data_IF_764103025142
#
_entry.id   IF_764103025142
#
_cell.length_a   1.000
_cell.length_b   1.000
_cell.length_c   1.000
_cell.angle_alpha   90.00
_cell.angle_beta   90.00
_cell.angle_gamma   90.00
#
_symmetry.space_group_name_H-M   'P 1'
#
loop_
_entity.id
_entity.type
_entity.pdbx_description
1 polymer ?
#
# COMPACT_ATOMS: atom_id res chain seq x y z
N UNK A 1 10.08 4.29 -16.38
CA UNK A 1 9.24 3.08 -15.97
C UNK A 1 8.57 3.74 -14.58
N UNK A 2 7.46 3.04 -14.62
CA UNK A 2 6.56 3.45 -13.68
C UNK A 2 6.57 2.09 -12.29
N UNK A 3 6.74 0.88 -12.68
CA UNK A 3 6.60 -0.04 -12.31
C UNK A 3 7.64 -1.12 -13.15
N UNK A 4 7.85 -2.46 -12.14
CA UNK A 4 8.46 -3.66 -12.97
C UNK A 4 7.77 -4.91 -12.88
N UNK A 5 7.69 -6.17 -13.29
CA UNK A 5 6.84 -7.29 -13.06
C UNK A 5 7.99 -7.98 -13.30
N UNK A 6 8.39 -9.11 -11.86
CA UNK A 6 9.37 -10.08 -12.47
C UNK A 6 8.18 -11.82 -11.66
N UNK A 7 8.45 -12.62 -12.43
CA UNK A 7 8.20 -14.00 -12.27
C UNK A 7 9.20 -14.74 -11.37
N UNK A 8 9.55 -14.81 -10.14
CA UNK A 8 10.30 -15.55 -9.24
C UNK A 8 10.25 -16.49 -9.26
N UNK A 9 8.70 -16.77 -9.27
CA UNK A 9 8.57 -18.41 -9.40
C UNK A 9 7.61 -18.52 -10.25
N UNK A 10 6.67 -19.95 -10.36
CA UNK A 10 6.07 -20.20 -12.03
C UNK A 10 4.63 -19.63 -10.92
N UNK A 11 4.05 -19.50 -10.14
CA UNK A 11 2.21 -19.07 -9.91
C UNK A 11 3.05 -17.53 -8.77
N UNK A 12 3.83 -16.75 -8.98
CA UNK A 12 4.49 -15.93 -8.37
C UNK A 12 4.57 -14.68 -9.02
N UNK A 13 3.97 -13.60 -8.86
CA UNK A 13 4.26 -12.46 -9.25
C UNK A 13 5.15 -11.30 -8.51
N UNK A 14 6.56 -10.65 -8.93
CA UNK A 14 6.50 -9.34 -8.12
C UNK A 14 6.39 -8.11 -8.92
N UNK A 15 5.50 -7.54 -8.14
CA UNK A 15 5.53 -5.91 -8.34
C UNK A 15 6.63 -4.63 -7.45
N UNK A 16 7.19 -4.33 -8.66
CA UNK A 16 8.31 -3.28 -7.56
C UNK A 16 7.79 -2.14 -8.24
N UNK A 17 7.42 -1.01 -7.48
CA UNK A 17 7.20 0.42 -7.93
C UNK A 17 8.57 0.73 -7.76
N UNK A 18 9.02 1.48 -9.25
CA UNK A 18 10.07 3.17 -9.22
C UNK A 18 10.16 3.42 -7.97
N UNK A 19 10.79 4.43 -7.50
CA UNK A 19 11.29 5.51 -6.18
C UNK A 19 10.10 6.32 -6.54
N UNK A 20 9.75 6.86 -7.68
CA UNK A 20 8.63 8.13 -8.21
C UNK A 20 7.81 7.41 -8.07
N UNK A 21 7.26 6.28 -8.28
CA UNK A 21 5.72 5.86 -7.89
C UNK A 21 5.29 4.95 -6.43
N UNK A 22 6.63 4.80 -5.38
CA UNK A 22 6.55 4.70 -4.24
C UNK A 22 6.42 6.32 -3.86
N UNK A 23 6.69 6.82 -4.27
CA UNK A 23 6.33 8.62 -3.45
C UNK A 23 4.99 8.99 -4.01
N UNK A 24 4.59 8.38 -5.09
CA UNK A 24 3.41 9.34 -5.96
C UNK A 24 2.77 8.21 -6.55
N UNK A 25 1.95 7.08 -5.91
CA UNK A 25 1.70 5.58 -6.16
C UNK A 25 0.19 6.11 -6.73
N UNK A 26 -0.67 7.19 -6.43
CA UNK A 26 -1.78 7.86 -6.80
C UNK A 26 -1.64 9.09 -7.45
N UNK A 27 -1.16 9.51 -8.18
CA UNK A 27 -0.73 10.19 -9.33
C UNK A 27 -1.12 10.03 -10.55
N UNK A 28 -2.27 10.97 -11.50
CA UNK A 28 -2.47 10.66 -12.96
C UNK A 28 -1.31 9.64 -13.59
N UNK A 29 -1.11 8.73 -14.14
CA UNK A 29 -0.83 8.11 -15.14
C UNK A 29 0.16 7.05 -14.11
N UNK A 30 0.68 7.34 -12.92
CA UNK A 30 1.02 6.26 -12.28
C UNK A 30 0.16 5.24 -11.58
N UNK A 31 -1.27 5.63 -11.20
CA UNK A 31 -2.15 4.84 -10.87
C UNK A 31 -3.00 3.62 -11.68
N UNK A 32 -2.81 4.20 -13.29
CA UNK A 32 -3.17 3.62 -14.55
C UNK A 32 -2.69 2.88 -14.61
N UNK A 33 -1.08 2.72 -14.49
CA UNK A 33 -0.20 1.39 -14.99
C UNK A 33 -0.63 0.63 -13.62
N UNK A 34 -0.84 1.37 -12.05
CA UNK A 34 -0.89 0.21 -11.47
C UNK A 34 -2.35 -0.89 -11.76
N UNK A 35 -3.19 -0.51 -11.51
CA UNK A 35 -4.29 -0.67 -12.28
C UNK A 35 -3.96 -1.96 -13.20
N UNK A 36 -3.69 -1.38 -14.40
CA UNK A 36 -3.41 -2.64 -15.32
C UNK A 36 -2.73 -3.44 -15.37
N UNK A 37 -1.25 -3.44 -14.53
CA UNK A 37 -0.72 -4.17 -14.24
C UNK A 37 -1.51 -5.79 -12.78
N UNK A 38 -2.02 -4.87 -11.92
CA UNK A 38 -2.87 -5.87 -10.58
C UNK A 38 -3.97 -6.32 -11.52
N UNK A 39 -5.18 -5.87 -12.41
CA UNK A 39 -6.02 -6.64 -13.13
C UNK A 39 -5.39 -7.50 -13.88
N UNK A 40 -4.26 -7.33 -14.67
CA UNK A 40 -3.22 -8.61 -15.69
C UNK A 40 -3.42 -9.65 -14.84
N UNK A 41 -2.57 -9.42 -13.87
CA UNK A 41 -1.92 -10.59 -13.15
C UNK A 41 -3.25 -10.83 -11.87
N UNK A 42 -4.40 -10.64 -11.50
CA UNK A 42 -5.64 -11.04 -10.94
C UNK A 42 -6.26 -12.15 -12.43
N UNK A 43 -6.60 -11.75 -13.73
CA UNK A 43 -6.55 -12.31 -14.50
C UNK A 43 -6.55 -13.28 -15.41
N UNK A 44 -4.54 -13.38 -14.81
CA UNK A 44 -4.11 -14.39 -15.39
C UNK A 44 -3.79 -15.74 -14.64
N UNK A 45 -4.28 -16.81 -15.01
CA UNK A 45 -4.50 -17.76 -13.86
C UNK A 45 -3.24 -18.95 -14.01
N UNK A 46 -2.12 -18.58 -14.35
CA UNK A 46 -1.12 -18.76 -13.88
C UNK A 46 -0.53 -18.16 -12.59
N UNK A 47 -0.94 -17.17 -12.23
CA UNK A 47 -0.64 -16.38 -10.84
C UNK A 47 -1.45 -16.29 -10.11
N UNK A 48 -0.79 -17.50 -8.54
CA UNK A 48 -1.75 -17.33 -7.67
C UNK A 48 -1.22 -16.54 -6.74
N UNK A 49 -0.34 -15.72 -6.81
CA UNK A 49 -0.26 -14.18 -5.76
C UNK A 49 1.09 -13.71 -6.23
N UNK A 50 0.90 -12.34 -5.70
CA UNK A 50 1.66 -10.84 -5.81
C UNK A 50 2.19 -10.81 -4.78
N UNK A 51 3.38 -10.44 -4.99
CA UNK A 51 4.25 -9.59 -3.91
C UNK A 51 4.80 -8.12 -4.19
N UNK A 52 3.95 -7.09 -3.58
CA UNK A 52 4.31 -5.95 -3.95
C UNK A 52 5.26 -5.02 -2.76
N UNK A 53 6.08 -4.15 -3.37
CA UNK A 53 6.70 -3.51 -2.95
C UNK A 53 7.39 -2.97 -3.37
N UNK A 54 7.95 -1.42 -2.98
CA UNK A 54 8.63 -0.41 -3.18
C UNK A 54 10.03 -0.20 -3.04
N UNK A 55 10.91 1.18 -4.21
CA UNK A 55 11.47 1.64 -4.04
C UNK A 55 12.09 2.81 -3.02
N UNK A 56 13.39 2.85 -2.52
CA UNK A 56 13.73 4.01 -1.88
C UNK A 56 12.99 3.64 -0.63
N UNK A 57 12.96 4.88 -0.34
CA UNK A 57 11.59 5.38 1.24
C UNK A 57 11.00 5.10 1.82
N UNK A 58 9.59 4.77 0.48
CA UNK A 58 9.16 4.09 0.51
C UNK A 58 8.37 2.51 -0.15
N UNK A 59 7.52 2.10 0.60
CA UNK A 59 6.39 1.58 -0.06
C UNK A 59 5.72 1.81 -0.64
N UNK A 60 4.61 3.19 -0.11
CA UNK A 60 4.02 3.73 -0.90
C UNK A 60 3.55 4.46 -0.13
N UNK A 61 3.62 6.24 -0.28
CA UNK A 61 3.63 7.49 0.32
C UNK A 61 2.03 7.86 -0.15
N UNK A 62 1.08 7.04 -0.79
CA UNK A 62 0.35 7.57 -1.42
C UNK A 62 -0.22 8.89 -2.24
N UNK A 63 -0.91 9.99 -2.45
CA UNK A 63 -1.08 10.69 -3.35
C UNK A 63 0.19 11.96 -3.72
N UNK A 64 0.25 12.49 -4.78
CA UNK A 64 1.25 13.92 -4.84
C UNK A 64 1.00 15.19 -3.44
N UNK A 65 1.16 14.77 -2.81
CA UNK A 65 0.55 15.92 -1.97
C UNK A 65 1.38 17.19 -1.67
N UNK A 66 2.43 17.38 -2.98
CA UNK A 66 2.65 18.40 -3.11
C UNK A 66 1.80 19.35 -4.17
N UNK A 67 0.83 18.68 -4.54
CA UNK A 67 0.01 19.42 -5.46
C UNK A 67 -1.52 19.22 -4.84
N UNK A 68 -1.25 19.08 -3.99
CA UNK A 68 -2.46 19.54 -3.06
C UNK A 68 -2.81 21.79 -2.89
N UNK A 69 -1.52 22.22 -2.23
CA UNK A 69 -1.58 22.76 -2.24
C UNK A 69 -2.26 24.03 -3.30
N UNK A 70 -1.23 23.72 -4.38
CA UNK A 70 -2.05 24.13 -6.09
C UNK A 70 -2.65 23.96 -6.31
N UNK A 71 -3.64 22.67 -5.51
CA UNK A 71 -4.84 22.58 -6.16
C UNK A 71 -6.41 23.34 -4.76
N UNK A 72 -5.78 23.37 -4.21
CA UNK A 72 -6.50 24.11 -2.99
C UNK A 72 -6.21 26.05 -3.63
N UNK A 73 -5.45 25.91 -3.82
CA UNK A 73 -5.02 27.62 -4.57
C UNK A 73 -5.69 27.83 -5.64
N UNK A 74 -6.16 26.82 -6.53
CA UNK A 74 -7.16 26.85 -7.95
C UNK A 74 -8.32 26.63 -7.81
N UNK A 75 -8.43 26.03 -6.53
CA UNK A 75 -9.73 25.85 -6.18
C UNK A 75 -10.65 24.30 -6.83
N UNK A 76 -9.95 23.49 -7.09
CA UNK A 76 -9.89 22.36 -7.40
C UNK A 76 -9.67 21.21 -6.91
N UNK A 77 -9.44 21.49 -5.57
CA UNK A 77 -9.08 20.33 -4.16
C UNK A 77 -9.60 18.97 -4.71
N UNK A 78 -11.05 19.55 -4.76
CA UNK A 78 -12.20 18.33 -4.77
C UNK A 78 -11.92 16.97 -6.02
N UNK A 79 -12.00 18.11 -6.67
CA UNK A 79 -12.25 17.07 -8.28
C UNK A 79 -10.55 16.70 -8.23
N UNK A 80 -8.94 16.66 -7.37
CA UNK A 80 -7.98 16.27 -7.53
C UNK A 80 -8.32 14.76 -6.48
N UNK A 81 -8.82 14.71 -5.56
CA UNK A 81 -9.28 13.63 -4.43
C UNK A 81 -10.68 13.10 -5.23
N UNK A 82 -11.57 13.16 -5.16
CA UNK A 82 -12.55 12.91 -6.36
C UNK A 82 -11.66 11.91 -7.03
N UNK A 83 -11.01 12.18 -7.97
CA UNK A 83 -10.23 11.36 -9.20
C UNK A 83 -9.24 10.43 -8.29
N UNK A 84 -8.08 10.86 -7.16
CA UNK A 84 -7.98 9.46 -7.06
C UNK A 84 -7.99 8.98 -6.06
N UNK A 85 -9.33 8.99 -5.56
CA UNK A 85 -10.14 7.98 -4.66
C UNK A 85 -11.23 7.44 -5.48
N UNK A 86 -11.23 7.87 -6.97
CA UNK A 86 -11.83 7.18 -7.45
C UNK A 86 -11.39 6.02 -8.53
N UNK A 87 -9.77 5.86 -8.42
CA UNK A 87 -8.90 5.27 -8.62
C UNK A 87 -8.25 4.06 -7.83
N UNK A 88 -8.39 4.60 -6.94
CA UNK A 88 -7.59 3.58 -5.62
C UNK A 88 -8.82 3.43 -4.95
N UNK A 89 -9.76 3.03 -4.66
CA UNK A 89 -10.68 2.48 -4.39
C UNK A 89 -10.94 0.99 -4.67
N UNK A 90 -11.46 1.25 -6.03
CA UNK A 90 -11.85 0.26 -7.00
C UNK A 90 -10.60 -0.54 -6.89
N UNK A 91 -9.59 -0.40 -6.78
CA UNK A 91 -8.14 -1.18 -7.38
C UNK A 91 -8.17 -2.06 -5.88
N UNK A 92 -8.61 -1.43 -4.45
CA UNK A 92 -8.50 -1.94 -3.33
C UNK A 92 -9.48 -3.51 -3.16
N UNK A 93 -10.76 -2.49 -3.62
CA UNK A 93 -11.65 -3.72 -3.51
C UNK A 93 -11.68 -4.90 -4.70
N UNK A 94 -10.94 -4.65 -5.72
CA UNK A 94 -10.49 -5.84 -6.30
C UNK A 94 -9.76 -6.68 -5.70
N UNK A 95 -8.64 -6.30 -5.26
CA UNK A 95 -7.40 -7.03 -4.64
C UNK A 95 -8.17 -7.70 -3.33
N UNK A 96 -9.19 -7.24 -3.09
CA UNK A 96 -9.71 -8.03 -1.31
C UNK A 96 -11.02 -9.02 -2.04
N UNK A 97 -11.32 -9.30 -3.55
CA UNK A 97 -12.44 -10.05 -4.04
C UNK A 97 -11.96 -10.84 -5.03
N UNK A 98 -10.30 -11.16 -5.40
CA UNK A 98 -9.92 -11.88 -5.85
C UNK A 98 -9.56 -13.24 -5.11
N UNK A 99 -9.38 -14.50 -5.67
CA UNK A 99 -8.41 -15.54 -5.14
C UNK A 99 -7.19 -15.77 -4.73
N UNK A 100 -6.49 -14.85 -5.66
CA UNK A 100 -5.10 -13.92 -5.92
C UNK A 100 -4.51 -13.54 -4.60
N UNK A 101 -3.89 -14.47 -3.95
CA UNK A 101 -2.92 -13.79 -2.68
C UNK A 101 -1.86 -12.62 -2.82
N UNK A 102 -2.20 -11.27 -1.90
CA UNK A 102 -1.38 -10.43 -1.75
C UNK A 102 -0.11 -10.26 -1.11
N UNK A 103 1.01 -10.06 -1.00
CA UNK A 103 1.72 -10.38 -0.07
C UNK A 103 2.70 -8.94 -0.23
N UNK A 104 2.69 -7.82 1.38
CA UNK A 104 3.28 -6.77 0.87
C UNK A 104 4.28 -6.88 1.21
N UNK A 105 5.69 -6.55 0.61
CA UNK A 105 7.10 -6.61 1.33
C UNK A 105 7.06 -5.34 1.35
N UNK A 106 7.16 -4.65 2.60
CA UNK A 106 7.30 -3.01 3.29
C UNK A 106 8.70 -2.99 3.65
N UNK A 107 9.14 -2.07 2.07
CA UNK A 107 10.65 -1.63 1.98
C UNK A 107 10.69 -0.46 2.75
N UNK A 108 10.03 0.16 3.74
CA UNK A 108 10.06 1.70 3.83
C UNK A 108 8.49 2.25 3.89
N UNK A 109 8.48 3.39 4.03
CA UNK A 109 6.92 3.89 4.92
C UNK A 109 5.85 3.64 3.85
N UNK A 110 4.47 3.37 4.30
CA UNK A 110 3.11 3.51 3.90
C UNK A 110 2.04 4.09 4.71
N UNK A 111 1.97 5.55 3.63
CA UNK A 111 1.52 6.61 4.47
C UNK A 111 -0.26 6.77 3.54
N UNK A 112 -1.41 7.61 4.42
CA UNK A 112 -2.28 7.58 3.65
C UNK A 112 -3.06 6.70 2.54
N UNK A 113 -3.22 6.89 1.52
CA UNK A 113 -3.77 5.85 0.28
C UNK A 113 -2.51 4.79 0.29
N UNK A 114 -1.42 5.05 0.21
CA UNK A 114 -0.76 3.79 0.52
C UNK A 114 -0.95 3.59 1.74
N UNK A 115 -1.24 3.82 3.03
CA UNK A 115 -1.13 3.08 3.46
C UNK A 115 -2.48 1.79 3.50
N UNK A 116 -3.52 2.40 3.10
CA UNK A 116 -4.88 1.87 2.57
C UNK A 116 -4.24 0.46 1.76
N UNK A 117 -3.60 0.90 0.40
CA UNK A 117 -2.55 -0.52 -0.29
C UNK A 117 -2.26 -1.44 0.55
N UNK A 118 -1.05 -1.24 1.59
CA UNK A 118 -0.50 -1.84 2.33
C UNK A 118 -1.50 -3.02 3.41
N UNK A 119 -2.69 -2.41 3.88
CA UNK A 119 -3.32 -3.10 4.74
C UNK A 119 -4.21 -3.47 3.85
N UNK A 120 -4.57 -3.61 2.87
CA UNK A 120 -5.22 -4.01 1.53
C UNK A 120 -4.46 -5.39 0.94
N UNK A 121 -3.20 -6.05 1.64
CA UNK A 121 -2.46 -7.17 0.70
C UNK A 121 -2.87 -8.32 2.10
N UNK A 122 -2.83 -9.63 1.91
CA UNK A 122 -3.40 -10.61 3.10
C UNK A 122 -2.08 -10.62 4.05
N UNK A 123 -0.92 -10.33 3.34
CA UNK A 123 0.30 -10.72 4.66
C UNK A 123 0.90 -9.47 4.40
N UNK A 124 1.93 -9.08 5.64
CA UNK A 124 2.63 -8.14 5.24
C UNK A 124 4.09 -8.13 5.91
N UNK A 125 5.02 -8.44 5.02
CA UNK A 125 6.86 -8.38 5.99
C UNK A 125 7.07 -7.00 6.04
N UNK A 126 7.80 -6.77 6.92
CA UNK A 126 8.93 -5.34 6.70
C UNK A 126 10.49 -5.83 6.83
N UNK A 127 11.14 -5.12 6.55
CA UNK A 127 12.56 -4.58 6.71
C UNK A 127 13.03 -4.47 7.92
N UNK A 128 12.53 -4.43 8.77
CA UNK A 128 12.69 -2.85 9.95
C UNK A 128 12.69 -1.41 9.96
N UNK A 129 12.35 -1.09 8.47
CA UNK A 129 12.83 0.49 8.56
C UNK A 129 10.59 0.44 7.80
N UNK A 130 10.19 0.05 8.06
CA UNK A 130 8.65 0.46 7.43
C UNK A 130 8.16 1.53 8.71
N UNK A 131 7.47 2.12 8.11
CA UNK A 131 6.26 3.08 9.14
C UNK A 131 5.26 3.21 8.46
N UNK A 132 4.31 2.89 9.23
CA UNK A 132 2.71 2.64 9.21
C UNK A 132 2.32 4.57 9.33
N UNK A 133 1.72 5.09 8.76
CA UNK A 133 1.18 6.45 8.77
C UNK A 133 -0.14 7.00 8.58
N UNK A 134 -1.11 7.61 9.36
CA UNK A 134 -2.05 8.13 9.28
C UNK A 134 -2.54 8.93 8.30
N UNK A 135 -1.55 10.15 8.03
CA UNK A 135 -1.25 11.31 7.40
C UNK A 135 -2.56 11.84 6.92
N UNK A 136 -3.92 11.66 7.43
CA UNK A 136 -4.94 12.40 6.68
C UNK A 136 -5.33 13.48 7.02
N UNK A 137 -5.44 13.82 8.65
CA UNK A 137 -5.95 15.02 9.28
C UNK A 137 -5.10 16.32 9.26
N UNK A 138 -3.75 16.08 9.28
CA UNK A 138 -2.92 17.11 8.70
C UNK A 138 -2.86 17.81 7.49
N UNK A 139 -3.76 16.93 6.65
CA UNK A 139 -3.99 17.72 5.46
C UNK A 139 -5.66 18.23 5.22
N UNK A 140 -6.23 17.84 6.08
CA UNK A 140 -7.97 18.08 6.55
C UNK A 140 -8.65 17.13 6.32
N UNK A 141 -7.99 15.80 5.58
CA UNK A 141 -8.20 14.94 5.40
C UNK A 141 -8.92 13.81 6.26
N UNK A 142 -10.45 13.27 5.64
CA UNK A 142 -10.95 12.16 6.07
C UNK A 142 -10.02 10.81 6.14
N UNK A 143 -9.69 9.86 6.48
CA UNK A 143 -9.21 8.51 6.24
C UNK A 143 -9.90 7.83 5.53
N UNK A 144 -9.47 7.73 4.60
CA UNK A 144 -9.81 7.32 3.21
C UNK A 144 -8.85 5.47 2.84
N UNK A 145 -9.02 4.84 1.47
CA UNK A 145 -8.53 3.83 1.10
C UNK A 145 -8.54 2.30 2.05
N UNK A 146 -10.09 2.63 2.47
CA UNK A 146 -10.41 1.34 3.22
C UNK A 146 -9.55 1.16 4.62
N UNK A 147 -9.13 2.15 4.75
CA UNK A 147 -7.86 1.94 5.96
C UNK A 147 -8.69 1.99 7.39
N UNK A 148 -10.15 2.82 7.50
CA UNK A 148 -11.14 2.81 8.70
C UNK A 148 -11.85 1.27 8.60
N UNK A 149 -11.66 0.51 7.66
CA UNK A 149 -12.50 -0.81 7.56
C UNK A 149 -11.40 -1.89 8.21
N UNK A 150 -10.21 -1.74 7.66
CA UNK A 150 -9.14 -2.59 7.99
C UNK A 150 -8.40 -3.20 9.08
N UNK A 151 -7.67 -1.42 9.40
CA UNK A 151 -7.20 -0.92 10.16
C UNK A 151 -7.61 -1.66 11.59
N UNK A 152 -8.72 -1.46 12.30
CA UNK A 152 -9.42 -1.68 13.16
C UNK A 152 -9.92 -3.63 13.72
N UNK A 153 -10.05 -3.98 12.30
CA UNK A 153 -9.54 -5.72 12.46
C UNK A 153 -8.07 -6.01 12.50
N UNK A 154 -7.45 -5.71 12.20
CA UNK A 154 -6.01 -6.00 12.53
C UNK A 154 -5.70 -5.41 14.03
N UNK A 155 -6.12 -4.83 14.47
CA UNK A 155 -5.34 -4.13 16.31
C UNK A 155 -6.32 -3.16 16.75
N UNK A 156 -7.91 -4.03 16.65
CA UNK A 156 -8.70 -3.46 17.32
C UNK A 156 -9.49 -1.86 16.88
N UNK A 157 -10.63 -1.22 17.56
CA UNK A 157 -11.19 -0.65 17.43
C UNK A 157 -10.09 0.91 17.74
N UNK A 158 -10.42 1.09 19.31
CA UNK A 158 -9.63 1.51 20.48
C UNK A 158 -8.25 2.33 19.79
N UNK A 159 -7.16 1.50 19.62
CA UNK A 159 -6.09 1.45 19.05
C UNK A 159 -6.28 2.01 17.78
N UNK A 160 -6.81 1.86 16.68
CA UNK A 160 -7.21 2.41 15.19
C UNK A 160 -7.57 4.08 15.18
N UNK A 161 -8.60 4.06 16.05
CA UNK A 161 -9.21 5.54 16.59
C UNK A 161 -8.37 6.14 17.03
N UNK A 162 -7.09 6.02 18.27
CA UNK A 162 -5.86 6.74 18.49
C UNK A 162 -5.08 7.08 17.10
N UNK A 163 -4.88 5.98 16.56
CA UNK A 163 -3.72 5.70 15.15
C UNK A 163 -4.19 6.89 14.36
N UNK A 164 -5.50 7.10 13.99
CA UNK A 164 -5.95 8.47 13.09
C UNK A 164 -6.21 9.54 14.03
N UNK A 165 -7.11 9.40 15.34
CA UNK A 165 -6.82 11.14 15.82
C UNK A 165 -5.72 11.80 16.10
N UNK A 166 -4.89 11.26 16.66
CA UNK A 166 -3.50 11.58 17.14
C UNK A 166 -2.60 11.46 15.67
N UNK A 167 -3.22 11.31 14.84
CA UNK A 167 -2.09 11.30 13.28
C UNK A 167 -0.76 10.77 13.81
N UNK A 168 -0.97 9.37 14.32
CA UNK A 168 0.68 8.65 14.88
C UNK A 168 1.07 8.15 13.36
N UNK A 169 2.07 7.76 13.75
CA UNK A 169 3.72 6.72 13.34
C UNK A 169 3.55 6.18 13.55
N UNK A 170 3.75 4.73 13.35
CA UNK A 170 3.98 3.34 13.96
C UNK A 170 5.26 3.09 13.25
N UNK A 171 6.05 2.51 14.03
CA UNK A 171 7.49 1.96 13.49
C UNK A 171 7.32 0.18 13.20
N UNK A 172 8.52 -0.34 12.46
CA UNK A 172 7.64 -1.79 12.05
C UNK A 172 7.47 -2.39 13.62
N UNK A 173 8.37 -2.22 14.12
CA UNK A 173 8.19 -3.31 15.73
C UNK A 173 6.94 -2.51 16.63
N UNK A 174 6.05 -1.23 16.36
CA UNK A 174 5.02 -0.86 16.84
C UNK A 174 4.39 -1.60 16.18
N UNK A 175 3.85 -1.78 15.08
CA UNK A 175 3.11 -2.34 13.67
C UNK A 175 2.79 -3.93 14.18
N UNK A 176 4.42 -4.56 13.90
CA UNK A 176 4.15 -6.10 14.83
C UNK A 176 3.50 -6.30 16.28
N UNK A 177 3.82 -5.36 16.33
CA UNK A 177 2.80 -5.56 18.31
C UNK A 177 1.86 -5.56 17.91
N UNK A 178 1.52 -4.43 17.01
CA UNK A 178 -0.07 -4.47 17.57
C UNK A 178 -0.76 -5.13 16.38
N UNK A 179 -0.64 -5.74 15.75
CA UNK A 179 -1.26 -6.54 14.22
C UNK A 179 -0.63 -6.12 13.14
N UNK A 180 -1.17 -4.78 12.93
CA UNK A 180 -0.63 -4.29 11.49
C UNK A 180 0.36 -4.71 10.79
N UNK A 181 1.33 -5.38 11.13
CA UNK A 181 2.39 -6.15 10.70
C UNK A 181 2.26 -7.41 11.08
N UNK A 182 2.92 -8.87 10.03
CA UNK A 182 2.53 -9.83 9.92
C UNK A 182 3.76 -10.53 11.01
N UNK A 183 5.57 -9.85 9.91
CA UNK A 183 6.13 -10.39 9.64
C UNK A 183 7.61 -8.69 10.00
N UNK A 184 9.15 -9.63 10.68
CA UNK A 184 9.93 -8.50 10.17
C UNK A 184 11.69 -9.49 10.05
N UNK A 185 11.74 -8.69 9.44
CA UNK A 185 13.18 -9.50 8.51
C UNK A 185 14.26 -8.98 8.48
N UNK A 186 15.81 -8.79 8.17
CA UNK A 186 16.74 -8.46 7.49
C UNK A 186 16.24 -8.09 6.25
N UNK A 187 16.77 -6.23 5.91
CA UNK A 187 16.66 -6.35 4.44
C UNK A 187 17.02 -7.28 3.44
N UNK A 188 17.88 -7.83 3.92
CA UNK A 188 18.33 -8.60 2.40
C UNK A 188 17.29 -9.35 2.57
N UNK A 189 16.68 -9.64 3.31
CA UNK A 189 15.84 -11.46 3.26
C UNK A 189 13.84 -11.08 2.74
N UNK A 190 13.86 -9.17 2.94
CA UNK A 190 12.79 -9.22 2.79
C UNK A 190 12.13 -9.68 1.51
N UNK A 191 12.22 -9.58 0.18
CA UNK A 191 11.92 -10.00 -1.29
C UNK A 191 12.22 -11.68 -1.32
N UNK A 192 13.03 -12.56 -0.79
CA UNK A 192 13.00 -13.84 -0.34
C UNK A 192 11.85 -14.66 0.49
N UNK A 193 11.67 -13.90 1.59
CA UNK A 193 10.47 -14.27 2.61
C UNK A 193 9.15 -14.04 1.97
N UNK A 194 9.26 -12.63 1.34
CA UNK A 194 7.65 -12.34 0.96
C UNK A 194 7.56 -13.55 -0.33
N UNK A 195 8.43 -14.22 -1.34
CA UNK A 195 7.93 -14.90 -1.96
C UNK A 195 7.71 -15.96 -1.24
N UNK A 196 8.57 -16.77 -0.77
CA UNK A 196 8.56 -17.96 0.21
C UNK A 196 7.13 -18.01 0.95
N UNK A 197 6.46 -17.27 1.47
CA UNK A 197 4.99 -16.92 2.09
C UNK A 197 3.84 -17.39 0.76
N UNK A 198 4.29 -15.87 -0.15
CA UNK A 198 3.25 -16.35 -1.38
C UNK A 198 3.70 -17.63 -1.95
N UNK A 199 4.36 -18.13 -2.00
CA UNK A 199 4.36 -19.76 -2.25
C UNK A 199 3.36 -20.85 -1.47
N UNK A 200 3.62 -20.34 -0.51
CA UNK A 200 2.37 -20.95 0.79
C UNK A 200 1.20 -20.88 0.17
N UNK A 201 0.56 -19.64 0.54
CA UNK A 201 -0.74 -18.83 0.30
C UNK A 201 -1.67 -19.30 -1.03
#
# INVERSE_FOLDING_TARGET
>A
MVLTVNHPSPHVALVTFSEKTSRDTFSTGAIENVISTIDELIEDHDTNAVVITGTGKFFSAGGPVDKFDEAIDAGVIRELVETMTGHLHPLLLRMRRTPTVFVGAMNGAAAGGGLGLALSTDYRISNGKAKLAAAFFRLGLSPDGGTTWLLPRLVGLQKSKKFFFENQVWSSEEALEYGALDEIVPESELISRSIEVAEKW
#
